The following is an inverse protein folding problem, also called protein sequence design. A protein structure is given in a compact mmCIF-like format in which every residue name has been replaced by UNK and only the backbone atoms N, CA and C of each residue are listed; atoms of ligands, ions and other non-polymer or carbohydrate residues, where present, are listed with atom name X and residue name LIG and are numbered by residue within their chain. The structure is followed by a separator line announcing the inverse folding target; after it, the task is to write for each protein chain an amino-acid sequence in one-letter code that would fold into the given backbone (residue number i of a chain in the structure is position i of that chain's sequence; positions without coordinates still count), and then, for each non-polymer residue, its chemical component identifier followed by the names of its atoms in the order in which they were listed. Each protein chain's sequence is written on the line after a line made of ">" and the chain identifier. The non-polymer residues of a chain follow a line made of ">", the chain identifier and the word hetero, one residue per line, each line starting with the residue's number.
data_IF_642127755371
#
_entry.id   IF_642127755371
#
_cell.length_a   1.000
_cell.length_b   1.000
_cell.length_c   1.000
_cell.angle_alpha   90.00
_cell.angle_beta   90.00
_cell.angle_gamma   90.00
#
_symmetry.space_group_name_H-M   'P 1'
#
loop_
_entity.id
_entity.type
_entity.pdbx_description
1 polymer ?
#
# COMPACT_ATOMS: atom_id res chain seq x y z
N UNK A 1 32.18 -17.70 1.64
CA UNK A 1 30.39 -17.82 1.14
C UNK A 1 29.79 -16.51 1.71
N UNK A 2 29.39 -15.40 0.98
CA UNK A 2 28.86 -14.27 0.54
C UNK A 2 27.87 -14.86 0.18
N UNK A 3 26.25 -14.72 0.84
CA UNK A 3 25.50 -14.85 0.56
C UNK A 3 25.16 -13.32 -0.26
N UNK A 4 24.59 -13.67 -1.34
CA UNK A 4 23.63 -12.45 -2.35
C UNK A 4 22.41 -11.91 -1.55
N UNK A 5 22.25 -11.21 -0.41
CA UNK A 5 21.03 -10.83 0.09
C UNK A 5 20.87 -9.95 -0.59
N UNK A 6 20.58 -9.35 -1.88
CA UNK A 6 19.87 -8.19 -2.42
C UNK A 6 18.93 -9.05 -2.89
N UNK A 7 17.86 -8.96 -2.58
CA UNK A 7 16.36 -8.51 -3.12
C UNK A 7 15.73 -7.34 -1.56
N UNK A 8 16.32 -6.58 -2.11
CA UNK A 8 16.10 -5.40 -1.61
C UNK A 8 14.81 -4.77 -1.55
N UNK A 9 13.68 -5.45 -0.73
CA UNK A 9 12.63 -5.22 -0.75
C UNK A 9 12.38 -3.33 -0.25
N UNK A 10 11.43 -3.14 -1.90
CA UNK A 10 11.09 -1.84 -2.06
C UNK A 10 10.34 -1.76 -0.79
N UNK A 11 11.06 -0.48 0.19
CA UNK A 11 10.74 0.12 1.39
C UNK A 11 9.64 0.76 1.21
N UNK A 12 8.41 0.26 2.12
CA UNK A 12 7.11 1.16 1.85
C UNK A 12 7.08 1.90 2.83
N UNK A 13 6.94 3.44 2.93
CA UNK A 13 6.78 4.94 3.74
C UNK A 13 5.69 4.43 4.76
N UNK A 14 6.44 4.80 6.18
CA UNK A 14 5.86 5.10 7.49
C UNK A 14 4.23 4.50 7.38
N UNK A 15 3.82 6.15 6.89
CA UNK A 15 2.39 6.47 6.39
C UNK A 15 1.56 5.68 5.79
N UNK A 16 1.77 4.45 4.77
CA UNK A 16 1.46 3.25 4.00
C UNK A 16 1.64 2.28 4.77
N UNK A 17 2.53 1.93 5.84
CA UNK A 17 2.36 0.55 6.81
C UNK A 17 1.02 0.23 7.52
N UNK A 18 0.84 -0.95 7.53
CA UNK A 18 -0.54 -1.61 8.10
C UNK A 18 -0.12 -1.43 10.21
N UNK A 19 -1.06 -1.81 10.84
CA UNK A 19 -0.55 -1.52 12.21
C UNK A 19 -0.61 -3.15 12.56
N UNK A 20 0.53 -3.29 13.76
CA UNK A 20 0.14 -4.39 14.52
C UNK A 20 -0.82 -5.05 15.82
N UNK A 21 -1.27 -6.01 15.97
CA UNK A 21 -1.92 -6.34 16.83
C UNK A 21 -1.82 -5.57 18.45
N UNK A 22 -2.99 -4.95 18.95
CA UNK A 22 -2.98 -3.90 20.33
C UNK A 22 -1.74 -4.83 21.16
N UNK A 23 -2.18 -5.97 21.41
CA UNK A 23 -1.87 -6.73 22.37
C UNK A 23 -0.27 -7.24 21.72
N UNK A 24 0.46 -6.70 20.77
CA UNK A 24 1.40 -7.34 20.50
C UNK A 24 2.73 -7.76 20.97
N UNK A 25 3.27 -8.38 21.84
CA UNK A 25 4.65 -8.26 22.18
C UNK A 25 5.94 -7.29 21.46
N UNK A 26 6.29 -6.39 22.01
CA UNK A 26 7.73 -5.56 21.49
C UNK A 26 8.72 -5.41 22.32
N UNK A 27 9.45 -5.83 21.30
CA UNK A 27 11.18 -5.21 22.45
C UNK A 27 11.56 -4.28 21.28
N UNK A 28 12.72 -3.48 21.95
CA UNK A 28 13.09 -2.67 21.26
C UNK A 28 13.95 -3.48 20.52
N UNK A 29 15.31 -4.13 21.53
CA UNK A 29 16.32 -4.73 20.32
C UNK A 29 16.14 -5.74 19.43
N UNK A 30 14.94 -6.48 19.99
CA UNK A 30 14.53 -7.83 19.10
C UNK A 30 13.99 -7.12 17.79
N UNK A 31 12.87 -6.28 17.96
CA UNK A 31 12.75 -5.37 16.74
C UNK A 31 13.59 -4.95 15.97
N UNK A 32 14.61 -3.89 16.40
CA UNK A 32 15.84 -3.42 15.73
C UNK A 32 16.78 -4.97 14.84
N UNK A 33 16.88 -5.72 15.40
CA UNK A 33 17.73 -6.84 14.82
C UNK A 33 16.68 -7.28 13.75
N UNK A 34 15.35 -7.51 13.73
CA UNK A 34 14.81 -8.32 12.77
C UNK A 34 14.87 -6.88 11.60
N UNK A 35 14.22 -5.87 12.14
CA UNK A 35 13.94 -4.60 10.90
C UNK A 35 15.40 -4.41 10.66
N UNK A 36 16.65 -4.49 10.89
CA UNK A 36 17.88 -4.57 10.51
C UNK A 36 18.34 -5.63 9.36
N UNK A 37 18.08 -7.00 9.93
CA UNK A 37 18.49 -8.22 9.09
C UNK A 37 17.30 -8.47 7.93
N UNK A 38 16.05 -7.56 7.81
CA UNK A 38 15.31 -7.98 6.48
C UNK A 38 15.20 -7.19 5.57
N UNK A 39 15.55 -5.61 6.46
CA UNK A 39 15.72 -4.47 5.11
C UNK A 39 16.51 -3.17 5.51
N UNK A 40 17.92 -3.82 6.30
CA UNK A 40 19.34 -2.99 6.94
C UNK A 40 18.86 -1.86 7.08
N UNK A 41 20.08 -1.12 7.06
CA UNK A 41 20.34 0.06 7.53
C UNK A 41 18.88 1.35 7.07
N UNK A 42 18.52 1.04 6.10
CA UNK A 42 18.02 1.63 5.09
C UNK A 42 16.26 1.58 5.83
N UNK A 43 16.15 0.36 6.45
CA UNK A 43 15.18 0.39 7.11
C UNK A 43 14.70 0.54 8.12
N UNK A 44 15.82 0.65 8.79
CA UNK A 44 16.06 1.47 10.38
C UNK A 44 15.86 2.81 10.61
N UNK A 45 16.23 3.38 9.03
CA UNK A 45 15.98 5.34 9.05
C UNK A 45 15.41 5.49 8.64
N UNK A 46 14.61 4.57 7.60
CA UNK A 46 13.19 5.11 7.44
C UNK A 46 11.74 5.29 8.55
N UNK A 47 12.12 3.84 8.74
CA UNK A 47 11.29 3.60 10.51
C UNK A 47 10.86 3.92 11.87
N UNK A 48 12.33 4.36 11.85
CA UNK A 48 12.45 5.28 13.18
C UNK A 48 12.06 6.79 12.67
N UNK A 49 11.15 7.42 13.55
CA UNK A 49 11.03 8.59 14.03
C UNK A 49 11.80 9.64 14.02
N UNK A 50 13.21 9.57 15.09
CA UNK A 50 14.02 10.40 14.79
C UNK A 50 15.15 9.56 14.48
N UNK A 51 16.32 10.76 13.73
CA UNK A 51 17.79 9.93 13.92
C UNK A 51 18.57 11.09 14.30
N UNK A 52 19.07 10.54 15.49
CA UNK A 52 20.36 11.57 15.77
C UNK A 52 21.54 11.22 14.70
N UNK A 53 21.75 12.45 13.63
CA UNK A 53 23.12 12.75 12.70
C UNK A 53 24.02 12.99 13.15
N UNK A 54 24.18 13.14 14.73
CA UNK A 54 25.73 13.57 15.00
C UNK A 54 26.27 12.43 15.42
N UNK A 55 25.88 11.07 15.33
CA UNK A 55 26.27 9.78 15.38
C UNK A 55 26.65 9.44 14.16
N UNK A 56 27.42 7.55 14.16
CA UNK A 56 27.81 7.17 13.05
C UNK A 56 26.11 6.49 12.37
N UNK A 57 26.70 6.99 11.16
CA UNK A 57 24.84 6.58 10.24
C UNK A 57 24.33 5.50 10.29
N UNK A 58 25.22 4.05 10.87
CA UNK A 58 25.02 2.94 10.74
C UNK A 58 25.65 2.34 12.22
N UNK A 59 24.59 2.71 13.56
CA UNK A 59 24.65 2.65 14.92
C UNK A 59 22.98 2.44 15.28
N UNK A 60 22.81 1.49 16.19
CA UNK A 60 21.19 1.70 16.70
C UNK A 60 20.93 2.79 18.10
N UNK A 61 22.30 3.70 18.44
CA UNK A 61 22.66 4.87 18.91
C UNK A 61 21.97 6.05 18.18
N UNK A 62 21.82 5.74 16.65
CA UNK A 62 21.61 6.92 15.99
C UNK A 62 20.32 7.12 15.44
N UNK A 63 19.22 5.58 15.80
CA UNK A 63 17.53 5.25 15.29
C UNK A 63 16.94 5.10 16.42
N UNK A 64 17.23 6.13 17.78
CA UNK A 64 16.39 5.80 19.29
C UNK A 64 15.00 6.22 19.11
N UNK A 65 14.25 5.87 18.16
CA UNK A 65 12.76 5.58 18.06
C UNK A 65 12.26 5.02 16.98
N UNK A 66 12.49 3.86 17.28
CA UNK A 66 12.01 2.84 16.12
C UNK A 66 10.42 2.05 16.63
N UNK A 67 9.68 2.59 15.32
CA UNK A 67 8.33 2.50 15.45
C UNK A 67 7.45 1.11 15.03
N UNK A 68 8.74 0.60 14.13
CA UNK A 68 7.85 -0.95 13.24
C UNK A 68 8.44 -2.10 13.85
N UNK A 69 8.22 -3.06 13.54
CA UNK A 69 8.84 -4.39 13.65
C UNK A 69 8.56 -5.58 12.12
N UNK A 70 8.94 -6.55 12.18
CA UNK A 70 8.46 -7.44 11.00
C UNK A 70 7.57 -8.16 12.05
N UNK A 71 5.87 -8.37 11.53
CA UNK A 71 4.95 -9.54 11.87
C UNK A 71 4.69 -10.20 10.83
N UNK A 72 4.89 -11.30 10.90
CA UNK A 72 4.20 -12.42 9.67
C UNK A 72 5.24 -12.16 8.55
N UNK A 73 6.27 -11.53 8.68
CA UNK A 73 7.38 -11.56 7.55
C UNK A 73 7.10 -10.18 6.97
N UNK A 74 6.07 -9.23 7.15
CA UNK A 74 5.67 -7.67 6.70
C UNK A 74 6.00 -6.66 7.67
N UNK A 75 6.29 -5.78 7.60
CA UNK A 75 6.67 -4.29 8.26
C UNK A 75 5.60 -3.90 9.20
N UNK A 76 5.01 -4.00 9.97
CA UNK A 76 4.18 -3.14 10.49
C UNK A 76 4.42 -2.33 11.78
N UNK A 77 3.70 -1.28 11.72
CA UNK A 77 3.73 -0.30 13.16
C UNK A 77 3.23 -0.74 14.62
N UNK A 78 4.12 -0.73 15.28
CA UNK A 78 3.71 -1.21 16.69
C UNK A 78 3.12 -0.25 17.71
N UNK A 79 1.85 -0.64 18.11
CA UNK A 79 1.12 0.59 18.80
C UNK A 79 1.77 0.83 20.15
N UNK A 80 2.48 -0.38 20.86
CA UNK A 80 3.64 -0.66 21.96
C UNK A 80 4.54 0.13 21.79
N UNK A 81 5.03 0.41 20.77
CA UNK A 81 5.80 1.46 20.19
C UNK A 81 6.10 2.53 20.09
N UNK A 82 5.13 3.03 19.59
CA UNK A 82 4.04 4.16 19.63
C UNK A 82 4.47 5.23 21.42
N UNK A 83 4.18 3.92 22.13
CA UNK A 83 3.59 4.17 23.64
C UNK A 83 5.31 4.37 24.03
N UNK A 84 6.28 3.68 23.72
CA UNK A 84 7.57 4.35 24.12
C UNK A 84 7.83 5.10 23.26
N UNK A 85 7.80 5.99 22.88
CA UNK A 85 8.33 7.03 22.25
C UNK A 85 7.71 7.64 22.46
N UNK A 86 6.52 8.29 23.40
CA UNK A 86 6.14 8.97 24.12
C UNK A 86 6.64 9.26 25.06
N UNK A 87 6.78 8.12 26.09
CA UNK A 87 7.46 8.06 27.60
C UNK A 87 8.85 8.31 27.38
N UNK A 88 9.76 8.61 26.05
CA UNK A 88 10.81 9.22 26.00
C UNK A 88 11.23 10.47 25.07
N UNK A 89 9.68 10.74 25.18
CA UNK A 89 9.71 12.30 24.68
C UNK A 89 10.21 13.38 25.95
N UNK A 90 9.39 12.89 26.62
CA UNK A 90 9.54 13.59 28.37
C UNK A 90 10.83 13.61 28.76
N UNK A 91 11.97 14.35 28.36
CA UNK A 91 13.11 14.95 28.03
C UNK A 91 14.21 15.18 27.27
N UNK A 92 13.89 15.19 25.97
CA UNK A 92 14.09 15.22 24.61
C UNK A 92 14.13 16.64 24.64
N UNK A 93 14.70 17.45 23.92
CA UNK A 93 14.64 19.05 23.03
C UNK A 93 13.81 18.84 22.42
N UNK A 94 12.97 20.38 22.61
CA UNK A 94 11.99 20.86 22.37
C UNK A 94 11.66 20.60 20.54
N UNK A 95 12.89 20.77 20.06
CA UNK A 95 12.69 20.52 18.88
C UNK A 95 12.54 19.52 18.22
N UNK A 96 13.43 18.61 18.56
CA UNK A 96 13.11 17.18 18.31
C UNK A 96 11.53 16.96 18.87
N UNK A 97 10.99 17.18 20.06
CA UNK A 97 9.92 16.96 20.76
C UNK A 97 8.50 17.44 19.64
N UNK A 98 9.37 18.51 19.52
CA UNK A 98 7.53 19.21 18.23
C UNK A 98 7.86 18.37 16.97
N UNK A 99 8.61 17.81 16.12
CA UNK A 99 8.50 17.06 15.20
C UNK A 99 8.36 15.53 15.23
N UNK A 100 8.45 14.94 16.56
CA UNK A 100 7.73 13.55 16.28
C UNK A 100 6.98 13.67 17.26
N UNK A 101 6.34 14.52 17.75
CA UNK A 101 5.07 14.76 18.43
C UNK A 101 3.89 14.73 17.16
N UNK A 102 4.47 15.68 16.40
CA UNK A 102 3.62 16.01 14.92
C UNK A 102 3.38 14.57 14.27
N UNK A 103 4.34 13.97 14.14
CA UNK A 103 4.43 11.75 13.29
C UNK A 103 3.71 11.06 14.10
N UNK A 104 3.93 11.35 15.21
CA UNK A 104 2.63 10.59 16.25
C UNK A 104 1.51 10.35 16.52
N UNK A 105 1.39 11.92 16.57
CA UNK A 105 -0.06 12.39 16.22
C UNK A 105 -0.72 11.75 15.23
N UNK A 106 -0.20 11.93 14.42
CA UNK A 106 -0.76 11.26 12.90
C UNK A 106 -0.95 9.80 12.96
N UNK A 107 0.37 9.02 13.36
CA UNK A 107 0.15 8.26 13.17
C UNK A 107 -1.13 7.26 14.36
N UNK A 108 -1.08 7.81 15.65
CA UNK A 108 -2.27 7.63 16.57
C UNK A 108 -3.52 8.04 15.95
N UNK A 109 -4.18 9.07 15.14
CA UNK A 109 -5.37 9.13 14.36
C UNK A 109 -5.19 8.32 13.47
N UNK A 110 -4.44 7.64 13.04
CA UNK A 110 -4.74 6.41 11.91
C UNK A 110 -4.69 5.14 12.55
N UNK A 111 -4.10 5.06 14.01
CA UNK A 111 -4.64 3.63 14.59
C UNK A 111 -6.29 3.55 14.89
N UNK A 112 -6.22 4.68 15.61
CA UNK A 112 -7.92 4.82 16.22
C UNK A 112 -8.59 4.89 14.96
N UNK A 113 -8.81 5.45 13.22
CA UNK A 113 -9.65 4.91 12.60
C UNK A 113 -9.70 3.70 11.88
N UNK A 114 -8.51 3.08 12.35
CA UNK A 114 -8.66 1.53 12.08
C UNK A 114 -9.12 0.79 12.94
N UNK A 115 -9.12 1.04 14.41
CA UNK A 115 -10.03 0.30 15.36
C UNK A 115 -11.07 0.54 15.27
N UNK A 116 -11.75 1.73 15.31
CA UNK A 116 -13.22 2.25 14.76
C UNK A 116 -13.70 1.48 13.75
N UNK A 117 -13.03 1.12 12.59
CA UNK A 117 -13.75 0.83 11.24
C UNK A 117 -13.78 -0.87 12.25
N UNK A 118 -12.70 -1.68 12.29
CA UNK A 118 -12.46 -2.91 13.00
C UNK A 118 -13.57 -3.42 13.84
N UNK A 119 -14.03 -2.52 15.15
CA UNK A 119 -15.12 -2.68 15.72
C UNK A 119 -16.48 -2.63 15.48
N UNK A 120 -16.40 -1.50 14.82
CA UNK A 120 -17.92 -1.45 13.35
C UNK A 120 -18.44 -2.70 12.28
N UNK A 121 -17.14 -3.28 11.75
CA UNK A 121 -17.49 -4.30 11.14
C UNK A 121 -17.45 -5.48 12.19
N UNK A 122 -17.07 -5.68 13.26
CA UNK A 122 -17.26 -7.18 14.28
C UNK A 122 -18.73 -6.54 14.29
N UNK A 123 -19.10 -6.10 14.96
CA UNK A 123 -20.78 -5.53 15.26
C UNK A 123 -21.86 -5.81 14.36
N UNK A 124 -21.33 -5.51 12.89
CA UNK A 124 -22.19 -6.00 11.55
C UNK A 124 -22.64 -7.32 11.71
N UNK A 125 -20.98 -8.39 11.82
CA UNK A 125 -21.21 -9.95 11.87
C UNK A 125 -22.08 -10.63 12.70
N UNK A 126 -22.64 -9.80 13.92
CA UNK A 126 -23.10 -10.78 15.17
C UNK A 126 -24.88 -9.99 14.25
N UNK A 127 -25.24 -9.37 13.99
CA UNK A 127 -26.69 -9.34 13.47
C UNK A 127 -27.11 -10.21 12.36
N UNK A 128 -26.82 -10.84 11.84
CA UNK A 128 -27.08 -12.18 11.74
C UNK A 128 -27.74 -13.61 12.29
N UNK A 129 -28.74 -12.92 13.46
CA UNK A 129 -29.05 -14.27 14.08
C UNK A 129 -30.64 -14.60 12.52
N UNK A 130 -30.59 -16.49 12.42
CA UNK A 130 -31.91 -16.32 11.72
C UNK A 130 -32.74 -16.58 12.98
N UNK A 131 -33.72 -15.83 12.33
CA UNK A 131 -34.87 -16.16 12.87
C UNK A 131 -35.72 -17.45 12.69
N UNK A 132 -35.57 -18.47 13.75
CA UNK A 132 -36.28 -20.07 14.00
C UNK A 132 -37.46 -19.86 14.25
N UNK A 133 -38.80 -19.58 12.81
CA UNK A 133 -39.69 -20.43 13.01
C UNK A 133 -39.91 -21.13 12.37
N UNK A 134 -40.44 -22.73 12.59
CA UNK A 134 -40.56 -24.05 12.81
C UNK A 134 -41.45 -24.13 11.12
N UNK A 135 -40.86 -25.24 10.41
CA UNK A 135 -42.24 -26.42 9.97
C UNK A 135 -42.85 -26.26 8.71
N UNK A 136 -42.00 -26.85 7.76
CA UNK A 136 -42.20 -27.93 6.80
C UNK A 136 -41.34 -28.66 6.49
N UNK A 137 -41.54 -30.09 6.40
CA UNK A 137 -40.63 -31.35 5.95
C UNK A 137 -40.89 -30.59 4.30
N UNK A 138 -39.35 -30.97 3.70
CA UNK A 138 -39.33 -31.15 2.54
C UNK A 138 -37.71 -31.43 2.27
N UNK A 139 -38.14 -32.95 2.05
CA UNK A 139 -36.75 -33.63 1.41
C UNK A 139 -35.81 -33.63 0.14
N UNK A 140 -34.74 -32.58 0.22
CA UNK A 140 -34.03 -32.20 -1.12
C UNK A 140 -32.56 -32.24 -0.52
N UNK A 141 -31.68 -33.39 -0.51
CA UNK A 141 -30.27 -33.12 -0.47
C UNK A 141 -30.27 -32.09 -2.00
N UNK A 142 -29.15 -31.69 -2.12
CA UNK A 142 -27.99 -31.15 -3.56
C UNK A 142 -29.07 -29.95 -4.33
N UNK A 143 -28.85 -28.64 -3.75
CA UNK A 143 -28.59 -28.13 -4.83
C UNK A 143 -27.48 -26.38 -5.05
N UNK A 144 -27.43 -26.40 -3.32
CA UNK A 144 -26.40 -25.12 -3.14
C UNK A 144 -25.47 -24.26 -3.65
N UNK A 145 -24.30 -25.14 -4.26
CA UNK A 145 -23.27 -24.89 -4.99
C UNK A 145 -23.43 -24.49 -6.43
N UNK A 146 -24.12 -24.49 -7.05
CA UNK A 146 -24.37 -24.19 -7.88
C UNK A 146 -25.12 -22.73 -8.33
N UNK A 147 -26.01 -21.85 -7.43
CA UNK A 147 -26.17 -20.78 -7.57
C UNK A 147 -25.13 -19.59 -7.69
N UNK A 148 -23.96 -20.14 -6.53
CA UNK A 148 -22.88 -19.34 -6.07
C UNK A 148 -22.33 -19.02 -6.93
N UNK A 149 -21.94 -20.65 -8.05
CA UNK A 149 -21.06 -20.38 -9.40
C UNK A 149 -21.32 -19.44 -10.82
N UNK A 150 -23.10 -19.81 -10.64
CA UNK A 150 -23.71 -18.85 -11.83
C UNK A 150 -23.38 -17.15 -11.38
N UNK A 151 -23.13 -16.93 -10.35
CA UNK A 151 -22.83 -15.43 -9.44
C UNK A 151 -21.34 -15.11 -9.94
N UNK A 152 -21.09 -15.88 -9.80
CA UNK A 152 -18.96 -15.80 -10.04
C UNK A 152 -18.95 -15.59 -11.43
N UNK A 153 -19.38 -15.99 -12.48
CA UNK A 153 -19.38 -16.37 -13.45
C UNK A 153 -19.84 -14.96 -14.42
N UNK A 154 -21.12 -14.46 -13.99
CA UNK A 154 -22.05 -13.41 -14.18
C UNK A 154 -20.65 -12.07 -14.04
N UNK A 155 -20.13 -12.15 -13.22
CA UNK A 155 -19.68 -11.56 -12.18
C UNK A 155 -18.32 -11.04 -13.16
N UNK A 156 -17.23 -11.79 -13.18
CA UNK A 156 -16.23 -11.94 -14.27
C UNK A 156 -16.52 -11.76 -15.57
N UNK A 157 -17.51 -12.30 -15.99
CA UNK A 157 -18.28 -11.66 -17.41
C UNK A 157 -18.39 -10.17 -17.53
N UNK A 158 -18.86 -9.42 -16.42
CA UNK A 158 -18.97 -7.93 -16.11
C UNK A 158 -18.27 -7.24 -15.92
N UNK A 159 -17.02 -8.02 -15.33
CA UNK A 159 -15.87 -7.38 -15.15
C UNK A 159 -15.29 -7.26 -16.31
N UNK A 160 -15.14 -8.22 -17.06
CA UNK A 160 -14.29 -8.25 -18.72
C UNK A 160 -15.05 -7.25 -19.29
N UNK A 161 -16.39 -7.36 -19.74
CA UNK A 161 -17.15 -6.04 -20.68
C UNK A 161 -16.63 -4.54 -20.29
N UNK A 162 -16.42 -4.87 -18.57
CA UNK A 162 -15.88 -3.62 -18.60
C UNK A 162 -14.36 -2.64 -18.52
N UNK A 163 -13.06 -3.75 -18.54
CA UNK A 163 -12.20 -3.74 -18.93
C UNK A 163 -11.59 -3.63 -20.38
N UNK A 164 -12.77 -4.49 -21.07
CA UNK A 164 -12.68 -3.69 -22.50
C UNK A 164 -12.99 -2.50 -23.25
N UNK A 165 -13.93 -1.99 -22.38
CA UNK A 165 -14.35 -0.68 -23.03
C UNK A 165 -13.23 0.35 -22.24
N UNK A 166 -12.88 0.00 -20.98
CA UNK A 166 -11.62 0.90 -20.72
C UNK A 166 -9.84 1.37 -21.60
N UNK A 167 -9.90 -0.45 -22.57
CA UNK A 167 -8.98 -0.65 -23.32
C UNK A 167 -9.55 0.49 -24.55
N UNK A 168 -10.88 0.44 -24.83
CA UNK A 168 -11.06 0.58 -25.92
C UNK A 168 -11.10 1.82 -26.42
N UNK A 169 -11.01 2.93 -24.84
CA UNK A 169 -11.01 4.53 -24.48
C UNK A 169 -9.64 4.48 -24.48
N UNK A 170 -9.05 3.92 -24.88
CA UNK A 170 -7.24 4.12 -24.59
C UNK A 170 -7.00 4.28 -22.73
N UNK A 171 -7.56 3.79 -22.02
CA UNK A 171 -7.55 4.32 -20.67
C UNK A 171 -6.71 2.64 -19.45
N UNK A 172 -6.30 1.92 -20.50
CA UNK A 172 -5.43 1.09 -20.21
C UNK A 172 -4.34 0.76 -20.26
N UNK A 173 -3.22 0.88 -19.54
CA UNK A 173 -1.67 0.52 -20.15
C UNK A 173 -1.89 -0.72 -20.28
N UNK A 174 -1.05 -1.09 -21.62
CA UNK A 174 -0.34 -2.24 -21.57
C UNK A 174 0.19 -3.46 -20.81
N UNK A 175 0.68 -2.74 -19.64
CA UNK A 175 1.79 -3.16 -18.49
C UNK A 175 0.56 -3.58 -17.20
N UNK A 176 -1.19 -3.92 -17.84
CA UNK A 176 -2.10 -4.23 -17.22
C UNK A 176 -2.22 -5.56 -17.66
N UNK A 177 -2.47 -6.76 -16.68
CA UNK A 177 -2.62 -7.65 -17.19
C UNK A 177 -4.06 -7.69 -17.22
N UNK A 178 -4.79 -8.52 -18.40
CA UNK A 178 -6.20 -7.74 -18.41
C UNK A 178 -6.58 -8.68 -17.48
N UNK A 179 -6.32 -10.16 -17.33
CA UNK A 179 -7.08 -10.81 -16.47
C UNK A 179 -7.14 -10.83 -15.10
N UNK A 180 -5.63 -10.08 -14.59
CA UNK A 180 -5.59 -9.53 -13.28
C UNK A 180 -6.46 -8.62 -12.91
N UNK A 181 -7.06 -7.71 -14.32
CA UNK A 181 -7.27 -6.79 -13.78
C UNK A 181 -8.90 -7.14 -13.95
N UNK A 182 -9.15 -7.83 -13.86
CA UNK A 182 -10.78 -8.92 -14.61
C UNK A 182 -11.10 -9.46 -13.22
N UNK A 183 -10.18 -10.00 -12.72
CA UNK A 183 -10.08 -10.76 -10.86
C UNK A 183 -9.84 -9.43 -10.15
N UNK A 184 -9.50 -8.19 -10.40
CA UNK A 184 -9.64 -7.64 -9.18
C UNK A 184 -10.75 -6.56 -9.33
N UNK A 185 -11.44 -5.97 -10.52
CA UNK A 185 -12.62 -5.81 -10.59
C UNK A 185 -13.81 -6.54 -9.70
N UNK A 186 -13.18 -7.68 -9.84
CA UNK A 186 -14.49 -8.87 -9.51
C UNK A 186 -14.78 -8.93 -8.38
N UNK A 187 -13.11 -8.56 -7.46
CA UNK A 187 -13.05 -8.84 -6.10
C UNK A 187 -13.94 -7.53 -5.54
N UNK A 188 -13.54 -6.67 -5.99
CA UNK A 188 -14.41 -4.81 -5.67
C UNK A 188 -15.46 -4.94 -5.79
N UNK A 189 -16.57 -5.81 -6.46
CA UNK A 189 -17.77 -5.95 -6.01
C UNK A 189 -18.37 -6.56 -5.39
N UNK A 190 -17.77 -7.55 -4.37
CA UNK A 190 -18.07 -8.22 -3.43
C UNK A 190 -17.63 -7.30 -2.07
N UNK A 191 -16.83 -6.17 -2.23
CA UNK A 191 -16.53 -5.82 -1.06
C UNK A 191 -17.65 -4.42 -0.36
N UNK A 192 -17.81 -4.29 0.83
CA UNK A 192 -18.28 -3.77 1.23
C UNK A 192 -18.21 -1.94 1.02
N UNK A 193 -19.28 -0.89 0.82
CA UNK A 193 -19.29 -0.17 0.01
C UNK A 193 -18.73 0.88 0.99
N UNK A 194 -17.70 2.07 0.45
CA UNK A 194 -17.16 3.06 1.20
C UNK A 194 -17.84 4.48 1.09
N UNK A 195 -17.92 4.90 2.19
CA UNK A 195 -18.59 6.02 2.84
C UNK A 195 -17.70 7.68 2.53
N UNK A 196 -18.45 8.29 1.30
CA UNK A 196 -17.72 9.31 0.66
C UNK A 196 -17.85 10.69 1.63
N UNK A 197 -17.31 11.47 1.27
CA UNK A 197 -17.34 13.05 2.49
C UNK A 197 -18.64 13.45 2.56
N UNK A 198 -19.76 12.98 1.92
CA UNK A 198 -21.29 13.50 1.94
C UNK A 198 -22.03 12.84 2.67
N UNK A 199 -20.89 11.84 3.37
CA UNK A 199 -21.97 10.69 3.86
C UNK A 199 -22.45 9.19 3.09
N UNK A 200 -22.72 9.71 2.22
CA UNK A 200 -22.98 8.63 0.74
C UNK A 200 -22.55 6.97 0.21
N UNK A 201 -22.76 6.04 0.40
CA UNK A 201 -22.01 4.75 0.69
C UNK A 201 -21.93 4.58 -0.71
N UNK A 202 -20.78 4.32 -1.34
CA UNK A 202 -20.92 3.97 -2.67
C UNK A 202 -19.62 2.78 -2.90
N UNK A 203 -20.16 2.34 -3.81
CA UNK A 203 -19.68 0.84 -4.09
C UNK A 203 -18.18 1.26 -4.56
N UNK A 204 -16.87 0.20 -3.89
CA UNK A 204 -15.91 0.38 -4.48
C UNK A 204 -15.27 -0.02 -5.65
N UNK A 205 -16.27 -0.66 -6.20
CA UNK A 205 -16.33 -0.51 -7.82
C UNK A 205 -16.40 0.63 -8.27
N UNK A 206 -17.42 1.22 -8.43
CA UNK A 206 -17.85 2.39 -8.34
C UNK A 206 -17.20 3.74 -7.91
N UNK A 207 -15.95 3.69 -6.76
CA UNK A 207 -15.28 4.42 -6.87
C UNK A 207 -14.36 4.62 -7.81
N UNK A 208 -13.88 3.28 -7.58
CA UNK A 208 -12.54 2.93 -8.64
C UNK A 208 -13.33 3.10 -10.46
N UNK A 209 -14.59 2.85 -10.63
CA UNK A 209 -14.83 3.39 -11.99
C UNK A 209 -14.85 4.93 -12.00
N UNK A 210 -15.22 5.60 -11.06
CA UNK A 210 -14.87 7.10 -11.15
C UNK A 210 -13.90 7.51 -11.40
N UNK A 211 -13.07 7.00 -10.71
CA UNK A 211 -11.39 7.45 -10.47
C UNK A 211 -10.84 6.84 -11.49
N UNK A 212 -11.10 5.98 -12.50
CA UNK A 212 -10.22 5.51 -13.63
C UNK A 212 -11.10 6.98 -14.49
N UNK A 213 -11.91 7.15 -14.69
CA UNK A 213 -13.00 8.09 -15.83
C UNK A 213 -12.77 9.45 -14.96
N UNK A 214 -12.02 9.64 -13.87
CA UNK A 214 -11.63 11.33 -13.71
C UNK A 214 -9.92 11.37 -14.06
N UNK A 215 -9.28 10.47 -14.50
CA UNK A 215 -8.06 10.49 -14.94
C UNK A 215 -7.78 10.84 -16.18
N UNK A 216 -6.86 11.79 -16.65
CA UNK A 216 -7.10 12.44 -17.83
C UNK A 216 -6.97 11.15 -19.08
N UNK A 217 -6.63 10.66 -19.82
CA UNK A 217 -6.49 9.07 -20.81
C UNK A 217 -4.76 9.28 -20.74
N UNK A 218 -4.86 8.28 -20.67
CA UNK A 218 -3.40 8.10 -19.97
C UNK A 218 -2.52 7.87 -21.82
N UNK A 219 -2.25 9.00 -22.11
CA UNK A 219 -1.70 9.30 -23.40
C UNK A 219 -0.41 8.77 -23.32
N UNK A 220 -0.12 6.84 -24.21
CA UNK A 220 1.17 6.41 -24.52
C UNK A 220 2.09 7.19 -24.33
N UNK A 221 3.08 7.09 -23.37
CA UNK A 221 4.05 8.18 -23.38
C UNK A 221 5.06 8.11 -24.74
N UNK A 222 5.15 6.70 -25.10
CA UNK A 222 5.42 6.39 -26.46
C UNK A 222 5.19 7.09 -27.59
N UNK A 223 4.48 8.59 -27.85
CA UNK A 223 4.28 9.20 -28.62
C UNK A 223 4.88 10.26 -28.00
N UNK A 224 4.77 10.70 -27.39
CA UNK A 224 6.48 11.84 -26.73
C UNK A 224 7.61 11.45 -26.60
N UNK A 225 7.92 10.46 -26.56
CA UNK A 225 9.22 9.56 -27.13
C UNK A 225 8.84 9.16 -28.70
N UNK A 226 9.14 10.37 -29.04
CA UNK A 226 9.41 10.05 -31.00
C UNK A 226 11.11 9.81 -30.64
N UNK A 227 11.29 8.39 -31.30
CA UNK A 227 12.69 8.00 -31.60
C UNK A 227 13.34 9.01 -32.32
N UNK A 228 13.85 9.57 -30.77
CA UNK A 228 15.27 10.55 -31.44
C UNK A 228 16.55 9.47 -32.72
N UNK A 229 16.20 10.07 -33.64
CA UNK A 229 17.28 9.38 -34.81
C UNK A 229 18.44 8.97 -34.22
N UNK A 230 19.54 7.63 -34.26
CA UNK A 230 20.52 7.44 -33.57
C UNK A 230 21.49 8.67 -33.44
N UNK A 231 21.54 9.35 -31.95
CA UNK A 231 22.95 10.62 -32.01
C UNK A 231 23.88 9.30 -32.66
N UNK A 232 24.58 9.70 -33.53
CA UNK A 232 25.93 9.31 -33.98
C UNK A 232 27.09 9.91 -32.36
N UNK A 233 27.39 8.80 -31.48
CA UNK A 233 27.95 9.42 -30.90
C UNK A 233 29.40 9.01 -31.20
N UNK A 234 29.70 8.93 -32.47
CA UNK A 234 31.22 8.59 -32.75
C UNK A 234 31.94 10.17 -32.42
N UNK A 235 33.29 9.60 -32.31
CA UNK A 235 34.12 10.67 -31.89
C UNK A 235 34.33 11.84 -33.04
N UNK A 236 34.11 10.98 -33.93
CA UNK A 236 34.08 12.03 -35.35
C UNK A 236 33.19 12.86 -35.72
N UNK A 237 32.03 12.99 -35.48
CA UNK A 237 30.56 13.44 -35.53
C UNK A 237 30.72 14.74 -34.19
N UNK A 238 31.35 14.19 -32.96
CA UNK A 238 31.91 15.35 -32.00
C UNK A 238 33.06 16.44 -32.68
N UNK A 239 34.32 15.71 -33.65
CA UNK A 239 34.92 16.42 -33.93
C UNK A 239 34.07 17.51 -34.93
N UNK A 240 33.61 16.85 -35.45
CA UNK A 240 32.78 17.97 -36.78
C UNK A 240 32.35 19.28 -36.21
N UNK A 241 31.41 19.00 -35.38
CA UNK A 241 30.78 19.31 -34.60
C UNK A 241 31.29 21.12 -33.66
N UNK A 242 32.46 20.76 -33.35
CA UNK A 242 33.46 21.26 -32.27
C UNK A 242 34.20 22.11 -33.79
N UNK A 243 34.23 21.66 -34.47
CA UNK A 243 34.82 22.48 -35.59
C UNK A 243 34.50 23.82 -36.59
N UNK A 244 32.99 23.27 -36.41
CA UNK A 244 31.72 24.34 -36.99
C UNK A 244 31.53 25.20 -36.23
N UNK A 245 31.83 24.90 -34.74
CA UNK A 245 31.30 26.29 -34.04
C UNK A 245 32.29 27.01 -33.65
N UNK A 246 33.74 26.54 -33.91
CA UNK A 246 34.79 27.72 -33.94
C UNK A 246 35.15 28.11 -34.90
N UNK A 247 34.63 27.94 -36.35
CA UNK A 247 34.39 29.32 -37.50
C UNK A 247 33.42 30.17 -37.13
N UNK A 248 34.00 31.56 -36.61
CA UNK A 248 34.16 32.97 -36.90
C UNK A 248 33.54 33.24 -38.19
#
# INVERSE_FOLDING_TARGET
>A
MEQDNSKRRKLTDLKGLGFAPVCFPWDEEAAFSRVLEALGWSGIAEYSLWSDTTGKAESAETYQMLVVDIVNGEPRIVPAALKAVEETLEGTDEVIRERVESDLALLRERFRRIADVEEEAEKLEVSDEPDESEAAEDESQSSVEVDNEIDAAARLNKAGLFVDRLSDRGRLLNAWDRDALVQFIAGLSERPGITDRDGSVISPLEYFTRFLEGIPALVPLSELATPRAPRDSSPESLGSRIAKSIKI
#
